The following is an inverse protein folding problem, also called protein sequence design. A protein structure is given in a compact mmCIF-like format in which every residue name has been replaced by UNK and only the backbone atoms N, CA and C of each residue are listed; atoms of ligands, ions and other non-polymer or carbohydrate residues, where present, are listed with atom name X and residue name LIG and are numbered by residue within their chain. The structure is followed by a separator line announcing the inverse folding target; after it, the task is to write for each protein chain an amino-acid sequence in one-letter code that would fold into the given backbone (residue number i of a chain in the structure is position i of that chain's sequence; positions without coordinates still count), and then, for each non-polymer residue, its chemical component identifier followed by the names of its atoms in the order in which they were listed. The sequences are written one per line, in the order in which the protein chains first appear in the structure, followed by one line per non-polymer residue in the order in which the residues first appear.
data_IF_562469106359
#
_entry.id   IF_562469106359
#
_cell.length_a   1.000
_cell.length_b   1.000
_cell.length_c   1.000
_cell.angle_alpha   90.00
_cell.angle_beta   90.00
_cell.angle_gamma   90.00
#
_symmetry.space_group_name_H-M   'P 1'
#
loop_
_entity.id
_entity.type
_entity.pdbx_description
1 polymer ?
#
# COMPACT_ATOMS: atom_id res chain seq x y z
N UNK A 1 5.57 1.63 4.43
CA UNK A 1 6.67 1.52 3.47
C UNK A 1 7.18 2.95 3.49
N UNK A 2 8.39 3.24 3.60
CA UNK A 2 8.72 4.85 3.70
C UNK A 2 8.58 6.10 2.23
N UNK A 3 8.09 6.93 2.79
CA UNK A 3 7.80 7.93 1.39
C UNK A 3 9.14 8.22 0.96
N UNK A 4 9.44 8.69 -0.57
CA UNK A 4 10.76 9.00 -1.12
C UNK A 4 10.61 10.24 -1.47
N UNK A 5 11.56 10.95 -2.14
CA UNK A 5 11.35 12.19 -2.67
C UNK A 5 10.75 11.99 -3.91
N UNK A 6 9.77 13.15 -3.96
CA UNK A 6 8.58 13.17 -5.04
C UNK A 6 7.74 12.55 -4.79
N UNK A 7 7.19 12.12 -3.39
CA UNK A 7 6.18 11.25 -3.06
C UNK A 7 5.09 12.11 -2.36
N UNK A 8 3.95 12.30 -2.81
CA UNK A 8 2.78 12.73 -2.06
C UNK A 8 2.71 12.27 -0.23
N UNK A 9 2.60 12.99 0.24
CA UNK A 9 2.70 12.71 1.78
C UNK A 9 1.84 13.52 2.37
N UNK A 10 1.30 13.03 3.68
CA UNK A 10 0.38 14.02 4.99
C UNK A 10 1.23 13.95 5.66
N UNK A 11 1.75 14.65 6.76
CA UNK A 11 2.45 14.96 7.99
C UNK A 11 1.87 15.59 8.69
N UNK A 12 1.38 14.46 10.47
CA UNK A 12 1.10 15.50 11.11
C UNK A 12 2.41 15.80 11.92
N UNK A 13 2.32 17.24 12.75
CA UNK A 13 2.84 17.79 13.54
C UNK A 13 2.58 18.36 14.44
N UNK A 14 3.75 18.69 15.55
CA UNK A 14 3.15 19.28 16.92
C UNK A 14 3.55 20.74 16.25
N UNK A 15 2.47 21.98 17.13
CA UNK A 15 2.71 23.40 17.03
C UNK A 15 4.05 23.78 17.37
N UNK A 16 4.56 24.79 17.35
CA UNK A 16 5.58 25.47 18.40
C UNK A 16 6.90 24.74 18.19
N UNK A 17 7.14 23.41 17.83
CA UNK A 17 7.95 22.77 18.04
C UNK A 17 9.12 22.87 16.91
N UNK A 18 9.01 24.38 16.35
CA UNK A 18 9.80 24.35 14.77
C UNK A 18 9.72 24.26 13.74
N UNK A 19 8.44 23.13 13.76
CA UNK A 19 7.88 23.63 12.60
C UNK A 19 7.07 24.59 12.28
N UNK A 20 5.97 24.23 10.60
CA UNK A 20 5.33 25.61 10.38
C UNK A 20 4.44 26.42 11.15
N UNK A 21 4.48 27.37 10.93
CA UNK A 21 3.06 28.06 11.67
C UNK A 21 1.53 27.41 11.33
N UNK A 22 0.14 27.52 11.83
CA UNK A 22 -0.52 26.85 11.72
C UNK A 22 -0.64 27.98 10.48
N UNK A 23 -1.30 26.67 9.09
CA UNK A 23 -1.97 27.30 8.55
C UNK A 23 -3.47 27.85 8.73
N UNK A 24 -4.30 27.73 9.41
CA UNK A 24 -5.59 27.85 9.91
C UNK A 24 -5.31 29.47 10.14
N UNK A 25 -4.30 30.21 11.00
CA UNK A 25 -3.92 30.96 11.72
C UNK A 25 -4.26 32.29 10.34
N UNK A 26 -4.08 32.21 9.48
CA UNK A 26 -4.28 32.86 8.11
C UNK A 26 -5.55 32.86 7.59
N UNK A 27 -6.60 31.94 7.74
CA UNK A 27 -7.78 31.86 6.89
C UNK A 27 -9.03 32.09 7.31
N UNK A 28 -8.97 33.05 8.76
CA UNK A 28 -10.32 33.71 8.54
C UNK A 28 -10.72 34.77 10.27
N UNK A 29 -11.47 35.61 10.09
CA UNK A 29 -11.47 36.89 10.95
C UNK A 29 -11.37 36.03 12.39
N UNK A 30 -11.16 34.78 12.92
CA UNK A 30 -11.24 34.44 14.31
C UNK A 30 -10.05 34.48 15.33
N UNK A 31 -9.82 34.82 16.33
CA UNK A 31 -8.76 35.01 17.08
C UNK A 31 -8.72 33.70 17.31
N UNK A 32 -7.39 33.40 18.25
CA UNK A 32 -6.52 32.34 18.67
C UNK A 32 -7.20 31.64 20.06
N UNK A 33 -8.16 30.67 19.92
CA UNK A 33 -8.47 30.07 20.87
C UNK A 33 -8.19 30.08 22.51
N UNK A 34 -8.76 29.75 23.37
CA UNK A 34 -7.99 29.61 24.56
C UNK A 34 -7.32 28.84 24.40
N UNK A 35 -7.63 27.29 23.86
CA UNK A 35 -7.78 26.05 23.51
C UNK A 35 -6.86 25.76 22.18
N UNK A 36 -5.44 26.55 22.00
CA UNK A 36 -5.49 26.30 20.15
C UNK A 36 -5.38 24.91 19.83
N UNK A 37 -4.96 24.08 18.91
CA UNK A 37 -4.65 23.37 18.32
C UNK A 37 -3.28 23.25 18.44
N UNK A 38 -2.54 22.01 19.30
CA UNK A 38 -0.99 21.58 19.94
C UNK A 38 -0.62 20.78 18.56
N UNK A 39 -1.55 20.24 17.50
CA UNK A 39 -1.18 19.79 16.18
C UNK A 39 -1.52 20.77 14.98
N UNK A 40 -0.69 20.37 14.06
CA UNK A 40 -0.94 20.74 12.69
C UNK A 40 -1.27 19.68 11.48
N UNK A 41 -1.15 19.70 10.13
CA UNK A 41 -1.34 19.13 9.17
C UNK A 41 -1.09 19.61 8.01
N UNK A 42 0.31 19.14 7.33
CA UNK A 42 0.56 19.50 5.95
C UNK A 42 0.57 18.43 4.99
N UNK A 43 -0.06 18.82 4.17
CA UNK A 43 -0.07 18.05 2.58
C UNK A 43 0.40 18.59 1.59
N UNK A 44 1.56 17.66 0.82
CA UNK A 44 2.30 17.96 0.05
C UNK A 44 3.01 16.98 -0.83
N UNK A 45 4.22 17.71 -1.62
CA UNK A 45 5.18 16.66 -1.72
C UNK A 45 6.66 16.60 -1.19
N UNK A 46 6.94 15.79 -0.82
CA UNK A 46 8.54 15.51 -0.08
C UNK A 46 9.76 15.88 -1.67
N UNK A 47 10.40 17.43 -0.79
CA UNK A 47 11.01 17.66 -1.64
C UNK A 47 12.73 16.98 -1.23
N UNK A 48 13.04 16.94 0.31
CA UNK A 48 13.83 16.89 0.72
C UNK A 48 13.72 16.29 2.07
N UNK A 49 14.91 15.45 2.38
CA UNK A 49 14.99 14.96 3.84
C UNK A 49 16.65 14.53 4.35
N UNK A 50 16.58 15.30 5.23
CA UNK A 50 18.39 15.18 5.97
C UNK A 50 18.39 15.00 7.31
N UNK A 51 17.61 13.63 7.40
CA UNK A 51 17.49 13.06 8.79
C UNK A 51 16.90 14.22 10.23
N UNK A 52 17.09 15.04 10.46
CA UNK A 52 16.64 16.26 11.36
C UNK A 52 15.33 16.99 10.78
N UNK A 53 14.78 17.17 9.72
CA UNK A 53 14.08 17.49 9.09
C UNK A 53 13.55 16.78 7.76
N UNK A 54 12.05 17.43 6.98
CA UNK A 54 11.44 16.94 6.63
C UNK A 54 11.00 18.72 5.19
N UNK A 55 11.23 18.61 4.16
CA UNK A 55 10.58 19.85 3.41
C UNK A 55 9.92 18.97 2.66
N UNK A 56 8.31 20.06 2.49
CA UNK A 56 7.19 19.63 1.77
C UNK A 56 6.87 20.96 0.95
N UNK A 57 6.76 20.61 -0.06
CA UNK A 57 6.30 21.32 -1.32
C UNK A 57 4.87 21.43 -1.38
N UNK A 58 4.10 22.73 -0.62
CA UNK A 58 2.57 22.56 -0.96
C UNK A 58 2.56 23.67 -1.56
N UNK A 59 1.34 24.02 -2.29
CA UNK A 59 1.30 25.31 -2.96
C UNK A 59 2.41 26.57 -3.32
N UNK A 60 3.22 25.64 -4.00
CA UNK A 60 4.20 26.45 -4.69
C UNK A 60 5.62 27.13 -3.65
N UNK A 61 5.42 26.67 -2.34
CA UNK A 61 5.90 26.83 -1.24
C UNK A 61 6.87 25.61 -0.30
N UNK A 62 8.08 25.52 -0.16
CA UNK A 62 8.65 24.59 0.66
C UNK A 62 8.58 24.94 2.06
N UNK A 63 7.89 24.21 2.96
CA UNK A 63 7.98 24.06 4.39
C UNK A 63 8.76 23.30 4.82
N UNK A 64 9.81 23.56 5.76
CA UNK A 64 10.36 22.92 6.74
C UNK A 64 9.80 22.35 7.85
N UNK A 65 9.47 20.71 8.11
CA UNK A 65 9.09 19.98 9.18
C UNK A 65 10.14 19.44 10.56
N UNK A 66 10.37 19.59 11.48
CA UNK A 66 11.18 18.90 12.24
C UNK A 66 11.00 17.77 12.54
N UNK A 67 11.93 16.50 12.25
CA UNK A 67 11.67 15.05 12.57
C UNK A 67 11.10 14.93 14.12
N UNK A 68 11.87 15.53 15.17
CA UNK A 68 11.25 15.45 16.28
C UNK A 68 9.89 16.20 16.58
N UNK A 69 9.29 17.19 15.74
CA UNK A 69 7.80 17.69 15.27
C UNK A 69 6.94 16.47 14.82
N UNK A 70 7.16 15.85 14.15
CA UNK A 70 6.52 14.45 13.40
C UNK A 70 5.51 13.87 14.31
N UNK A 71 4.07 13.59 14.21
CA UNK A 71 3.76 12.55 15.22
C UNK A 71 3.05 11.54 14.27
N UNK A 72 2.87 11.86 12.86
CA UNK A 72 2.55 10.97 11.80
C UNK A 72 2.94 11.33 10.74
N UNK A 73 3.49 10.42 9.74
CA UNK A 73 3.85 10.24 8.36
C UNK A 73 3.38 9.49 7.61
N UNK A 74 2.45 9.87 6.22
CA UNK A 74 1.57 8.80 5.74
C UNK A 74 1.79 9.23 4.67
N UNK A 75 2.34 8.37 3.24
CA UNK A 75 2.41 8.64 2.44
C UNK A 75 1.00 8.28 1.23
N UNK A 76 0.93 8.98 0.57
CA UNK A 76 -0.87 8.91 -0.41
C UNK A 76 -0.13 9.16 -1.82
N UNK A 77 -1.31 8.34 -2.19
CA UNK A 77 -1.48 8.72 -3.95
C UNK A 77 -1.23 9.79 -4.21
N UNK A 78 -0.19 9.42 -5.39
CA UNK A 78 0.38 10.27 -6.68
C UNK A 78 -0.95 11.35 -6.88
N UNK A 79 -1.85 10.99 -7.05
CA UNK A 79 -3.32 11.47 -7.41
C UNK A 79 -4.60 10.95 -6.49
N UNK A 80 -5.69 11.62 -6.46
CA UNK A 80 -6.72 11.00 -5.72
C UNK A 80 -7.12 9.82 -6.72
N UNK A 81 -7.44 8.92 -6.19
CA UNK A 81 -7.54 7.40 -6.75
C UNK A 81 -8.84 7.06 -6.05
N UNK A 82 -9.58 6.36 -7.03
CA UNK A 82 -11.44 5.90 -6.87
C UNK A 82 -11.36 4.56 -6.50
N UNK A 83 -11.86 3.62 -5.90
CA UNK A 83 -11.98 2.62 -5.35
C UNK A 83 -12.09 1.22 -6.54
N UNK A 84 -12.94 2.20 -7.53
CA UNK A 84 -13.00 1.67 -9.39
C UNK A 84 -11.73 1.53 -9.95
N UNK A 85 -11.42 2.40 -9.93
CA UNK A 85 -9.51 2.76 -10.48
C UNK A 85 -8.98 1.48 -9.57
N UNK A 86 -8.89 1.31 -8.75
CA UNK A 86 -7.77 0.34 -7.91
C UNK A 86 -7.95 -0.82 -8.21
N UNK A 87 -9.92 -1.20 -8.78
CA UNK A 87 -10.13 -2.24 -9.33
C UNK A 87 -9.52 -2.86 -10.60
N UNK A 88 -9.74 -1.56 -11.36
CA UNK A 88 -9.71 -1.67 -12.92
C UNK A 88 -7.84 -1.81 -13.09
N UNK A 89 -6.85 -0.99 -12.31
CA UNK A 89 -5.88 -1.49 -12.39
C UNK A 89 -5.35 -2.70 -11.67
N UNK A 90 -6.18 -3.24 -10.56
CA UNK A 90 -5.80 -4.30 -10.13
C UNK A 90 -5.98 -5.61 -11.31
N UNK A 91 -7.23 -5.41 -12.21
CA UNK A 91 -7.73 -6.07 -13.36
C UNK A 91 -6.59 -6.09 -14.53
N UNK A 92 -6.18 -5.28 -14.57
CA UNK A 92 -5.08 -5.13 -16.01
C UNK A 92 -3.82 -5.97 -15.71
N UNK A 93 -3.44 -5.75 -14.56
CA UNK A 93 -2.15 -6.57 -13.51
C UNK A 93 -2.27 -7.38 -13.71
N UNK A 94 -3.60 -8.15 -13.17
CA UNK A 94 -4.03 -9.81 -13.00
C UNK A 94 -3.91 -10.56 -14.60
N UNK A 95 -4.48 -9.49 -15.19
CA UNK A 95 -4.41 -9.97 -16.91
C UNK A 95 -3.31 -10.12 -17.65
N UNK A 96 -2.57 -9.12 -17.64
CA UNK A 96 -1.32 -9.18 -17.86
C UNK A 96 -0.01 -10.21 -17.38
N UNK A 97 -0.68 -10.55 -16.21
CA UNK A 97 0.41 -11.52 -15.49
C UNK A 97 -0.24 -12.79 -16.17
N UNK A 98 0.89 -13.74 -16.35
CA UNK A 98 0.75 -15.16 -17.11
C UNK A 98 0.82 -16.14 -15.28
N UNK A 99 -0.33 -16.98 -15.74
CA UNK A 99 -0.59 -17.73 -14.79
C UNK A 99 -0.62 -19.51 -15.88
N UNK A 100 -0.42 -20.50 -14.57
CA UNK A 100 -0.73 -21.59 -15.06
C UNK A 100 -2.03 -22.25 -14.89
N UNK A 101 -2.78 -21.64 -14.38
CA UNK A 101 -4.62 -21.54 -13.86
C UNK A 101 -4.73 -20.33 -13.49
N UNK A 102 -5.91 -20.07 -13.71
CA UNK A 102 -6.50 -19.01 -13.15
C UNK A 102 -8.06 -18.97 -13.35
N UNK A 103 -8.96 -19.07 -12.30
CA UNK A 103 -10.54 -19.31 -12.00
C UNK A 103 -11.04 -17.80 -11.59
N UNK A 104 -12.42 -17.58 -11.50
CA UNK A 104 -13.18 -16.78 -11.15
C UNK A 104 -14.01 -17.31 -10.09
N UNK A 105 -14.04 -16.71 -8.81
CA UNK A 105 -14.89 -17.40 -7.45
C UNK A 105 -15.83 -16.30 -6.65
N UNK A 106 -16.40 -16.20 -6.89
CA UNK A 106 -17.67 -15.42 -6.07
C UNK A 106 -17.00 -13.30 -5.91
N UNK A 107 -16.38 -13.18 -7.32
CA UNK A 107 -16.01 -11.85 -7.31
C UNK A 107 -14.13 -11.96 -6.80
N UNK A 108 -13.46 -13.17 -6.66
CA UNK A 108 -12.11 -13.63 -6.59
C UNK A 108 -11.23 -13.76 -7.91
N UNK A 109 -10.30 -13.79 -8.31
CA UNK A 109 -9.97 -14.14 -9.21
C UNK A 109 -8.71 -14.97 -8.97
N UNK A 110 -8.76 -15.78 -8.57
CA UNK A 110 -7.62 -17.31 -8.26
C UNK A 110 -6.71 -17.55 -9.48
N UNK A 111 -5.24 -17.33 -8.74
CA UNK A 111 -4.12 -17.90 -9.84
C UNK A 111 -3.84 -18.67 -9.16
N UNK A 112 -3.05 -20.00 -9.53
CA UNK A 112 -1.45 -21.02 -9.40
C UNK A 112 -1.18 -21.03 -10.67
N UNK A 113 0.39 -20.73 -10.49
CA UNK A 113 1.50 -20.69 -11.11
C UNK A 113 2.76 -21.63 -9.87
N UNK A 114 2.81 -22.72 -9.92
CA UNK A 114 4.38 -22.86 -8.96
C UNK A 114 5.47 -22.96 -9.52
N UNK A 115 5.58 -21.99 -10.58
CA UNK A 115 7.18 -21.96 -10.96
C UNK A 115 6.94 -20.05 -11.13
N UNK A 116 6.24 -19.60 -11.18
CA UNK A 116 6.38 -18.10 -10.65
C UNK A 116 6.48 -17.79 -9.29
N UNK A 117 7.16 -16.78 -9.34
CA UNK A 117 7.58 -15.77 -8.52
C UNK A 117 6.63 -14.30 -7.97
N UNK A 118 5.66 -14.56 -9.05
CA UNK A 118 5.03 -13.05 -9.32
C UNK A 118 3.74 -13.14 -8.57
N UNK A 119 2.99 -12.08 -7.25
CA UNK A 119 2.21 -12.03 -6.65
C UNK A 119 1.22 -12.75 -7.16
N UNK A 120 1.02 -12.13 -8.32
CA UNK A 120 -0.81 -12.45 -9.29
C UNK A 120 -0.88 -13.10 -9.91
N UNK A 121 0.48 -13.78 -9.68
CA UNK A 121 0.43 -15.95 -10.73
C UNK A 121 -0.16 -16.93 -9.54
N UNK A 122 0.24 -16.00 -7.90
CA UNK A 122 0.37 -17.59 -7.49
C UNK A 122 -0.68 -17.05 -5.90
N UNK A 123 -1.44 -15.80 -6.19
CA UNK A 123 -2.44 -15.60 -5.44
C UNK A 123 -4.04 -14.89 -5.82
N UNK A 124 -5.14 -15.12 -4.69
CA UNK A 124 -5.76 -14.69 -4.84
C UNK A 124 -6.32 -13.08 -5.43
N UNK A 125 -7.22 -12.38 -5.65
CA UNK A 125 -7.30 -10.75 -6.01
C UNK A 125 -8.75 -10.64 -5.70
N UNK A 126 -9.61 -9.91 -5.16
CA UNK A 126 -10.80 -9.22 -5.23
C UNK A 126 -11.10 -8.25 -6.14
N UNK A 127 -11.05 -9.00 -7.07
CA UNK A 127 -11.11 -7.42 -8.88
C UNK A 127 -13.17 -7.55 -8.65
N UNK A 128 -14.20 -8.49 -8.23
CA UNK A 128 -15.58 -8.58 -8.75
C UNK A 128 -15.84 -7.22 -7.43
N UNK A 129 -17.18 -6.44 -8.22
CA UNK A 129 -18.10 -5.85 -6.93
C UNK A 129 -18.64 -6.90 -6.03
N UNK A 130 -18.76 -5.85 -4.79
CA UNK A 130 -19.40 -6.80 -3.73
C UNK A 130 -18.60 -8.29 -3.13
N UNK A 131 -17.20 -8.52 -3.75
CA UNK A 131 -16.05 -9.69 -3.05
C UNK A 131 -16.29 -9.32 -1.79
N UNK A 132 -16.29 -10.15 -1.08
CA UNK A 132 -15.97 -10.61 0.42
C UNK A 132 -15.71 -11.71 0.75
N UNK A 133 -14.89 -11.74 2.19
CA UNK A 133 -14.49 -12.68 2.79
C UNK A 133 -15.37 -14.02 2.93
N UNK A 134 -16.60 -14.02 2.73
CA UNK A 134 -17.42 -15.90 2.61
C UNK A 134 -16.99 -16.65 2.06
N UNK A 135 -16.66 -16.53 1.00
CA UNK A 135 -15.68 -17.43 -0.01
C UNK A 135 -13.83 -17.66 0.58
N UNK A 136 -13.32 -17.18 1.39
CA UNK A 136 -12.19 -17.92 1.87
C UNK A 136 -12.03 -19.13 2.37
N UNK A 137 -12.87 -19.35 3.08
CA UNK A 137 -12.87 -21.56 2.44
C UNK A 137 -12.94 -22.03 1.20
N UNK A 138 -13.63 -21.70 0.31
CA UNK A 138 -13.75 -22.06 -0.57
C UNK A 138 -12.50 -21.76 -1.93
N UNK A 139 -11.65 -20.67 -1.67
CA UNK A 139 -10.25 -20.09 -1.89
C UNK A 139 -9.40 -20.96 -1.55
N UNK A 140 -9.43 -21.17 -0.02
CA UNK A 140 -8.49 -21.98 0.74
C UNK A 140 -8.37 -23.39 0.06
N UNK A 141 -9.84 -24.09 -0.05
CA UNK A 141 -9.41 -25.32 -0.76
C UNK A 141 -9.24 -25.20 -1.63
N UNK A 142 -9.15 -24.46 -3.15
CA UNK A 142 -8.71 -24.61 -4.30
C UNK A 142 -7.17 -24.26 -4.24
N UNK A 143 -6.68 -23.85 -3.34
CA UNK A 143 -5.32 -23.77 -3.18
C UNK A 143 -4.66 -24.79 -2.56
N UNK A 144 -5.25 -25.36 -1.32
CA UNK A 144 -5.31 -26.46 -0.77
C UNK A 144 -4.90 -27.85 -1.92
N UNK A 145 -5.65 -28.12 -2.96
CA UNK A 145 -6.16 -28.95 -3.61
C UNK A 145 -4.70 -29.00 -4.55
N UNK A 146 -4.24 -27.89 -4.57
CA UNK A 146 -3.11 -28.15 -5.88
C UNK A 146 -1.63 -28.00 -4.91
N UNK A 147 -1.82 -28.07 -3.10
CA UNK A 147 -0.71 -28.26 -2.30
C UNK A 147 0.23 -26.72 -2.83
N UNK A 148 -0.70 -25.57 -2.51
CA UNK A 148 -0.14 -24.26 -2.92
C UNK A 148 -0.99 -23.58 -1.47
N UNK A 149 0.35 -22.98 -1.16
CA UNK A 149 -0.02 -21.91 -0.10
C UNK A 149 -1.34 -20.86 -0.22
N UNK A 150 -2.60 -20.69 0.56
CA UNK A 150 -3.46 -19.86 0.66
C UNK A 150 -2.70 -18.31 0.27
N UNK A 151 -2.92 -17.55 -0.50
CA UNK A 151 -1.96 -16.57 -0.69
C UNK A 151 -3.64 -15.54 -1.58
N UNK A 152 -3.68 -14.23 -0.58
CA UNK A 152 -4.52 -13.09 -1.01
C UNK A 152 -3.92 -11.44 -1.08
N UNK A 153 -3.88 -11.31 -2.64
CA UNK A 153 -3.44 -9.91 -2.43
C UNK A 153 -4.73 -9.21 -2.28
N UNK A 154 -4.29 -8.41 -0.90
CA UNK A 154 -5.78 -6.95 -0.40
C UNK A 154 -5.04 -5.76 -0.99
N UNK A 155 -5.63 -5.22 -1.86
CA UNK A 155 -5.64 -3.71 -2.39
C UNK A 155 -6.23 -3.14 -1.06
N UNK A 156 -5.51 -1.66 -1.24
CA UNK A 156 -5.93 -0.84 -0.08
C UNK A 156 -7.11 -0.81 -0.42
N UNK A 157 -7.93 0.07 0.58
CA UNK A 157 -9.91 0.16 0.38
C UNK A 157 -10.47 -0.80 -0.40
N UNK A 158 -10.20 -1.69 -0.92
CA UNK A 158 -10.93 -2.97 -1.08
C UNK A 158 -10.97 -4.31 -0.61
N UNK A 159 -10.17 -3.98 0.72
CA UNK A 159 -10.35 -5.40 1.59
C UNK A 159 -9.87 -4.70 2.89
N UNK A 160 -10.23 -4.99 4.00
CA UNK A 160 -10.35 -4.71 5.36
C UNK A 160 -9.39 -6.00 6.02
N UNK A 161 -7.85 -5.66 6.29
CA UNK A 161 -6.95 -6.61 6.56
C UNK A 161 -7.97 -7.87 7.56
N UNK A 162 -8.06 -6.61 8.82
CA UNK A 162 -8.55 -7.42 10.16
C UNK A 162 -9.88 -8.69 9.25
N UNK A 163 -10.30 -8.32 8.78
CA UNK A 163 -11.18 -9.46 8.45
C UNK A 163 -10.84 -10.89 7.60
N UNK A 164 -9.10 -10.58 7.25
CA UNK A 164 -8.82 -11.76 6.79
C UNK A 164 -8.03 -12.50 7.44
N UNK A 165 -8.00 -12.12 8.77
CA UNK A 165 -6.87 -13.13 10.18
C UNK A 165 -5.74 -13.52 9.78
N UNK A 166 -5.37 -12.93 8.96
CA UNK A 166 -3.97 -13.10 8.35
C UNK A 166 -2.42 -12.29 9.08
N UNK A 167 -1.27 -13.04 9.12
CA UNK A 167 -0.44 -12.60 9.91
C UNK A 167 0.31 -11.53 8.64
N UNK A 168 1.70 -11.14 9.17
CA UNK A 168 2.31 -10.12 8.76
C UNK A 168 2.60 -10.37 7.08
N UNK A 169 1.98 -9.79 6.33
CA UNK A 169 2.20 -9.35 4.71
C UNK A 169 3.34 -8.86 4.62
N UNK A 170 3.10 -8.75 2.92
CA UNK A 170 4.56 -8.51 2.42
C UNK A 170 3.80 -6.72 1.53
N UNK A 171 4.64 -5.49 1.56
CA UNK A 171 3.60 -4.81 1.23
C UNK A 171 4.39 -4.32 -0.07
N UNK A 172 3.32 -3.82 -1.37
CA UNK A 172 3.82 -3.67 -2.36
C UNK A 172 3.02 -2.08 -2.39
N UNK A 173 3.51 -1.61 -3.72
CA UNK A 173 3.43 -0.56 -4.14
C UNK A 173 2.98 -1.07 -5.93
N UNK A 174 1.69 -0.11 -6.14
CA UNK A 174 1.30 0.04 -7.26
C UNK A 174 1.46 1.47 -7.66
N UNK A 175 2.39 1.64 -9.02
CA UNK A 175 2.76 2.57 -9.37
C UNK A 175 2.20 2.71 -11.16
N UNK A 176 1.56 3.98 -11.03
CA UNK A 176 0.95 4.34 -12.69
C UNK A 176 1.99 5.27 -13.46
N UNK A 177 2.07 5.14 -14.64
CA UNK A 177 2.85 6.17 -15.33
C UNK A 177 1.84 6.65 -16.70
N UNK A 178 0.80 7.97 -17.34
CA UNK A 178 0.29 7.74 -18.34
C UNK A 178 1.18 7.39 -19.59
N UNK A 179 0.31 6.34 -19.81
CA UNK A 179 0.71 5.87 -21.06
C UNK A 179 1.64 4.54 -21.00
N UNK A 180 1.87 3.83 -19.84
CA UNK A 180 2.14 2.85 -19.48
C UNK A 180 1.29 2.00 -19.07
N UNK A 181 1.91 0.72 -18.97
CA UNK A 181 1.45 -0.66 -18.11
C UNK A 181 1.88 -0.30 -16.84
N UNK A 182 1.02 -0.48 -15.76
CA UNK A 182 1.04 -0.22 -14.31
C UNK A 182 2.18 -1.13 -13.72
N UNK A 183 2.71 -0.85 -12.72
CA UNK A 183 4.16 -1.49 -12.49
C UNK A 183 3.51 -2.02 -10.82
N UNK A 184 3.76 -2.96 -10.75
CA UNK A 184 3.71 -3.49 -8.93
C UNK A 184 5.51 -3.74 -8.59
N UNK A 185 5.99 -3.14 -7.02
CA UNK A 185 7.12 -3.20 -6.75
C UNK A 185 6.99 -3.51 -5.17
N UNK A 186 7.74 -4.30 -4.66
CA UNK A 186 8.32 -4.72 -3.15
C UNK A 186 8.41 -3.01 -2.20
N UNK A 187 7.74 -2.96 -1.24
CA UNK A 187 8.25 -1.96 -0.48
C UNK A 187 9.43 -2.01 -0.30
N UNK A 188 10.10 -2.76 0.25
CA UNK A 188 11.24 -3.34 0.65
C UNK A 188 12.68 -3.10 -0.50
N UNK A 189 12.02 -2.80 -1.54
CA UNK A 189 12.82 -3.00 -2.74
C UNK A 189 13.25 -1.46 -3.35
N UNK A 190 13.94 -0.66 -2.07
CA UNK A 190 14.24 0.84 -2.57
C UNK A 190 14.61 1.39 -3.48
N UNK A 191 15.50 0.41 -4.44
CA UNK A 191 16.19 0.95 -5.52
C UNK A 191 15.26 0.68 -6.55
N UNK A 192 14.75 -0.33 -6.46
CA UNK A 192 13.32 -0.11 -7.81
C UNK A 192 12.64 0.73 -7.67
N UNK A 193 12.08 1.27 -6.56
CA UNK A 193 11.23 2.07 -6.09
C UNK A 193 11.65 3.49 -6.69
N UNK A 194 13.45 3.66 -6.49
CA UNK A 194 13.21 5.30 -6.62
C UNK A 194 13.83 4.81 -8.04
N UNK A 195 14.40 4.17 -8.93
CA UNK A 195 14.12 4.21 -10.33
C UNK A 195 13.15 4.37 -10.96
N UNK A 196 12.08 4.21 -10.75
CA UNK A 196 10.02 3.84 -10.87
C UNK A 196 10.08 5.87 -10.91
N UNK A 197 10.71 6.10 -9.95
CA UNK A 197 10.37 7.40 -9.36
C UNK A 197 10.91 8.32 -10.35
N UNK A 198 11.80 8.05 -10.51
CA UNK A 198 13.09 8.68 -11.66
C UNK A 198 12.27 8.49 -13.18
N UNK A 199 12.09 7.88 -13.15
CA UNK A 199 11.09 7.13 -15.36
C UNK A 199 9.76 7.96 -14.74
N UNK A 200 9.20 8.66 -13.38
CA UNK A 200 7.91 9.87 -13.81
C UNK A 200 6.75 8.66 -13.40
N UNK A 201 7.07 7.76 -12.55
CA UNK A 201 6.08 6.81 -12.02
C UNK A 201 5.42 7.28 -10.54
N UNK A 202 3.91 7.65 -10.38
CA UNK A 202 3.94 8.12 -9.31
C UNK A 202 2.97 6.70 -8.29
N UNK A 203 2.59 6.96 -7.08
CA UNK A 203 2.08 6.08 -6.69
C UNK A 203 0.61 6.50 -6.79
N UNK A 204 -0.24 4.82 -7.16
CA UNK A 204 -1.11 4.88 -7.34
C UNK A 204 -2.15 4.30 -6.31
N UNK A 205 -1.61 3.17 -5.83
CA UNK A 205 -2.17 2.75 -4.36
C UNK A 205 -1.46 1.48 -4.03
N UNK A 206 -1.53 0.76 -2.94
CA UNK A 206 -0.86 -0.01 -2.17
C UNK A 206 -1.69 -1.41 -2.20
N UNK A 207 -0.85 -2.64 -2.00
CA UNK A 207 -1.76 -3.55 -1.14
C UNK A 207 -0.78 -4.51 -0.58
N UNK A 208 -1.44 -5.60 0.09
CA UNK A 208 -0.44 -6.43 1.34
C UNK A 208 -0.81 -7.94 0.32
N UNK A 209 0.26 -8.33 0.30
CA UNK A 209 0.34 -9.91 -0.10
C UNK A 209 0.31 -10.94 0.77
N UNK A 210 -0.66 -11.75 1.21
CA UNK A 210 -0.82 -12.34 2.95
C UNK A 210 -1.03 -13.83 2.20
N UNK A 211 -0.53 -14.78 3.46
CA UNK A 211 -0.87 -16.01 3.60
C UNK A 211 -1.40 -16.33 4.32
N UNK A 212 -2.93 -16.78 3.91
CA UNK A 212 -3.71 -17.04 5.02
C UNK A 212 -3.69 -18.33 5.99
N UNK A 213 -4.03 -18.47 7.22
CA UNK A 213 -3.67 -19.14 8.66
C UNK A 213 -4.32 -20.98 7.77
N UNK A 214 -3.61 -21.78 8.18
CA UNK A 214 -4.30 -23.18 7.63
C UNK A 214 -4.01 -23.47 6.20
N UNK A 215 -3.42 -22.33 5.90
CA UNK A 215 -2.23 -22.83 4.75
C UNK A 215 -1.10 -24.33 4.78
N UNK A 216 -1.03 -24.75 3.61
CA UNK A 216 0.30 -25.60 3.58
C UNK A 216 1.92 -25.23 3.49
N UNK A 217 2.13 -23.70 3.85
CA UNK A 217 3.11 -23.54 4.33
C UNK A 217 3.33 -23.89 5.99
N UNK A 218 2.59 -23.68 6.81
CA UNK A 218 2.30 -24.32 8.29
C UNK A 218 3.26 -25.17 8.28
N UNK A 219 2.81 -26.19 7.63
CA UNK A 219 2.65 -28.28 7.63
C UNK A 219 4.43 -28.25 7.43
N UNK A 220 4.96 -27.41 6.52
CA UNK A 220 6.35 -27.58 5.98
C UNK A 220 7.03 -26.70 7.00
N UNK A 221 6.77 -25.78 7.82
CA UNK A 221 7.84 -25.25 9.34
C UNK A 221 8.00 -26.23 10.21
N UNK A 222 6.68 -27.06 10.61
CA UNK A 222 6.69 -27.52 11.72
C UNK A 222 7.50 -28.79 11.43
N UNK A 223 7.64 -29.44 10.56
CA UNK A 223 8.15 -30.39 10.03
C UNK A 223 10.06 -30.11 10.09
N UNK A 224 10.73 -29.09 10.29
CA UNK A 224 12.16 -29.05 10.35
C UNK A 224 12.56 -28.89 11.57
N UNK A 225 11.66 -28.22 12.89
CA UNK A 225 12.23 -28.04 14.11
C UNK A 225 12.04 -29.00 15.06
N UNK A 226 11.32 -30.65 14.09
CA UNK A 226 11.47 -31.63 15.28
C UNK A 226 12.57 -32.40 15.19
N UNK A 227 13.75 -32.04 14.38
CA UNK A 227 14.81 -32.97 14.26
C UNK A 227 16.44 -32.30 14.47
N UNK A 228 16.56 -31.86 16.03
CA UNK A 228 17.61 -31.20 16.31
C UNK A 228 17.78 -32.00 18.15
#
# INVERSE_FOLDING_TARGET
MDPLIGDRVVIRYRLGAGGPDDWRAGSGPNPAFTHAPTLSDITGILREHDGQALVIERDGRAESVPVAAITSLRQLSAQTVRNSQIRRVERALTDATVAAERVEVDGWVLSADPASSAPRATAAVPLGFGTNTTALDTIAEWYRLRGLPTRVIAPERLLRLADLGAGPGIGYEVLTRDGTTPVEVPGSDLDERRRLRAEGYGLHHTFMLLTLPGSAAEAAGASADDRR
#
